data_IF_334808363850
#
_entry.id   IF_334808363850
#
_cell.length_a   1.000
_cell.length_b   1.000
_cell.length_c   1.000
_cell.angle_alpha   90.00
_cell.angle_beta   90.00
_cell.angle_gamma   90.00
#
_symmetry.space_group_name_H-M   'P 1'
#
loop_
_entity.id
_entity.type
_entity.pdbx_description
1 polymer ?
#
# COMPACT_ATOMS: atom_id res chain seq x y z
N UNK A 1 -0.66 -3.02 -13.71
CA UNK A 1 -0.47 -4.13 -14.04
C UNK A 1 1.11 -4.45 -13.91
N UNK A 2 2.43 -4.04 -14.61
CA UNK A 2 3.32 -4.39 -14.79
C UNK A 2 4.28 -4.18 -14.09
N UNK A 3 4.05 -3.09 -12.96
CA UNK A 3 5.16 -2.52 -11.86
C UNK A 3 4.58 -3.20 -10.45
N UNK A 4 3.43 -4.07 -10.51
CA UNK A 4 2.89 -4.54 -9.00
C UNK A 4 3.51 -5.77 -9.36
N UNK A 5 3.65 -7.15 -10.35
CA UNK A 5 4.10 -8.39 -10.80
C UNK A 5 5.64 -7.77 -10.58
N UNK A 6 6.49 -6.60 -10.82
CA UNK A 6 7.75 -7.14 -11.20
C UNK A 6 8.40 -6.64 -9.75
N UNK A 7 7.39 -5.86 -8.94
CA UNK A 7 7.75 -5.78 -7.18
C UNK A 7 7.19 -7.26 -6.48
N UNK A 8 6.47 -7.95 -6.62
CA UNK A 8 6.11 -8.86 -5.94
C UNK A 8 7.21 -10.17 -6.50
N UNK A 9 7.86 -10.53 -7.78
CA UNK A 9 8.65 -10.77 -7.76
C UNK A 9 9.91 -10.69 -7.37
N UNK A 10 10.53 -9.12 -7.29
CA UNK A 10 11.79 -8.72 -6.64
C UNK A 10 11.70 -9.57 -5.18
N UNK A 11 10.36 -9.19 -4.21
CA UNK A 11 10.73 -9.11 -2.93
C UNK A 11 9.43 -10.24 -2.54
N UNK A 12 9.31 -11.49 -3.32
CA UNK A 12 8.81 -12.60 -2.87
C UNK A 12 7.35 -12.37 -2.62
N UNK A 13 6.59 -10.79 -2.80
CA UNK A 13 4.86 -10.76 -2.58
C UNK A 13 4.18 -11.50 -3.36
N UNK A 14 3.09 -11.92 -2.34
CA UNK A 14 1.78 -12.00 -3.30
C UNK A 14 1.31 -11.00 -4.06
N UNK A 15 0.34 -11.26 -5.13
CA UNK A 15 0.06 -10.34 -5.46
C UNK A 15 -1.88 -10.77 -5.68
N UNK A 16 -2.31 -9.65 -5.95
CA UNK A 16 -4.01 -9.38 -5.83
C UNK A 16 -4.78 -8.64 -6.53
N UNK A 17 -5.77 -8.72 -7.52
CA UNK A 17 -6.53 -7.68 -8.21
C UNK A 17 -7.74 -7.28 -7.49
N UNK A 18 -8.42 -5.99 -7.41
CA UNK A 18 -9.65 -6.07 -6.95
C UNK A 18 -10.20 -4.90 -8.11
N UNK A 19 -11.55 -5.09 -8.09
CA UNK A 19 -12.34 -4.56 -8.77
C UNK A 19 -13.28 -3.71 -7.89
N UNK A 20 -13.08 -2.49 -8.27
CA UNK A 20 -14.36 -1.92 -7.73
C UNK A 20 -15.02 -1.03 -8.25
N UNK A 21 -16.27 -0.50 -8.28
CA UNK A 21 -17.06 0.42 -8.99
C UNK A 21 -17.38 1.87 -8.17
N UNK A 22 -16.83 2.79 -8.55
CA UNK A 22 -17.13 4.15 -8.21
C UNK A 22 -18.09 4.86 -8.89
N UNK A 23 -18.81 5.49 -8.15
CA UNK A 23 -19.79 5.97 -8.93
C UNK A 23 -19.08 7.67 -8.48
N UNK A 24 -19.62 8.41 -9.63
CA UNK A 24 -18.99 9.84 -10.11
C UNK A 24 -20.26 10.68 -9.97
N UNK A 25 -21.33 11.44 -8.65
CA UNK A 25 -22.55 12.24 -8.86
C UNK A 25 -21.96 13.83 -10.18
N UNK A 26 -22.06 13.56 -10.83
CA UNK A 26 -22.44 15.41 -11.73
C UNK A 26 -23.72 15.36 -11.99
N UNK A 27 -23.84 16.57 -13.00
CA UNK A 27 -25.10 17.06 -13.11
C UNK A 27 -26.08 16.40 -14.21
N UNK A 28 -25.06 15.77 -14.81
CA UNK A 28 -25.83 14.62 -15.66
C UNK A 28 -26.08 12.96 -15.24
N UNK A 29 -26.93 12.51 -14.72
CA UNK A 29 -27.19 10.93 -13.75
C UNK A 29 -26.54 9.61 -14.85
N UNK A 30 -25.60 10.24 -15.87
CA UNK A 30 -25.34 8.95 -16.89
C UNK A 30 -23.72 8.84 -17.48
N UNK A 31 -23.03 9.99 -16.60
CA UNK A 31 -21.62 9.69 -17.50
C UNK A 31 -20.72 8.63 -17.05
N UNK A 32 -20.32 7.39 -16.89
CA UNK A 32 -19.26 6.60 -17.07
C UNK A 32 -18.74 5.66 -15.16
N UNK A 33 -19.64 4.44 -15.02
CA UNK A 33 -19.00 3.93 -14.71
C UNK A 33 -17.89 3.33 -15.12
N UNK A 34 -16.70 3.83 -14.05
CA UNK A 34 -15.50 3.55 -14.70
C UNK A 34 -15.32 2.18 -13.63
N UNK A 35 -14.69 1.24 -14.11
CA UNK A 35 -14.19 0.38 -13.41
C UNK A 35 -12.55 0.63 -12.79
N UNK A 36 -13.45 0.49 -11.78
CA UNK A 36 -11.36 0.72 -10.69
C UNK A 36 -10.87 -0.70 -10.29
N UNK A 37 -9.92 -0.88 -11.34
CA UNK A 37 -8.98 -2.01 -10.68
C UNK A 37 -7.52 -1.62 -10.22
N UNK A 38 -7.75 -2.08 -9.30
CA UNK A 38 -6.47 -2.04 -8.13
C UNK A 38 -5.57 -3.20 -8.34
N UNK A 39 -4.63 -3.31 -8.48
CA UNK A 39 -3.64 -4.47 -8.46
C UNK A 39 -2.96 -4.14 -6.87
N UNK A 40 -2.37 -5.17 -6.31
CA UNK A 40 -2.03 -5.30 -4.96
C UNK A 40 -0.86 -6.35 -4.91
N UNK A 41 0.28 -5.77 -4.73
CA UNK A 41 1.54 -6.86 -3.95
C UNK A 41 1.36 -6.96 -2.68
N UNK A 42 1.67 -8.05 -2.01
CA UNK A 42 1.43 -7.82 -0.10
C UNK A 42 2.58 -8.68 0.31
N UNK A 43 3.14 -8.77 1.33
CA UNK A 43 3.94 -9.60 1.54
C UNK A 43 5.20 -9.81 2.51
N UNK A 44 6.16 -9.96 3.10
CA UNK A 44 7.33 -9.82 4.04
C UNK A 44 8.81 -9.28 3.40
N UNK A 45 9.29 -7.94 3.66
CA UNK A 45 10.34 -7.31 2.95
C UNK A 45 10.92 -7.53 3.92
N UNK A 46 12.03 -8.57 4.18
CA UNK A 46 12.82 -8.01 5.21
C UNK A 46 12.49 -8.18 6.82
N UNK A 47 11.69 -8.96 6.95
CA UNK A 47 10.77 -8.81 8.52
C UNK A 47 9.82 -7.73 8.59
N UNK A 48 9.66 -6.85 7.55
CA UNK A 48 8.05 -6.23 7.54
C UNK A 48 7.42 -6.53 6.47
N UNK A 49 6.05 -6.49 6.89
CA UNK A 49 4.78 -6.82 6.18
C UNK A 49 4.79 -5.27 5.30
N UNK A 50 4.40 -5.02 4.46
CA UNK A 50 4.49 -4.20 3.01
C UNK A 50 3.09 -4.46 2.82
N UNK A 51 2.49 -3.68 1.66
CA UNK A 51 1.69 -3.83 0.72
C UNK A 51 1.26 -2.97 -0.38
N UNK A 52 1.01 -2.82 -1.73
CA UNK A 52 1.56 -1.78 -2.60
C UNK A 52 0.37 -2.04 -3.06
N UNK A 53 -0.10 -0.73 -3.74
CA UNK A 53 -1.61 -0.92 -4.33
C UNK A 53 -1.38 0.29 -5.77
N UNK A 54 -1.73 -0.02 -6.62
CA UNK A 54 -1.74 0.60 -7.65
C UNK A 54 -3.25 0.45 -8.29
N UNK A 55 -3.61 2.06 -7.56
CA UNK A 55 -5.02 2.79 -8.93
C UNK A 55 -5.05 3.35 -10.08
N UNK A 56 -5.49 2.58 -10.94
CA UNK A 56 -4.86 3.36 -12.74
C UNK A 56 -5.90 4.60 -12.39
N UNK A 57 -6.92 4.38 -11.77
CA UNK A 57 -8.02 6.10 -12.20
C UNK A 57 -7.55 7.27 -11.71
N UNK A 58 -7.00 6.88 -10.50
CA UNK A 58 -6.45 8.18 -9.49
C UNK A 58 -4.86 8.24 -10.09
N UNK A 59 -3.83 7.75 -10.75
CA UNK A 59 -3.12 7.53 -11.39
C UNK A 59 -2.03 7.35 -10.04
N UNK A 60 -2.58 6.79 -9.07
CA UNK A 60 -1.92 6.19 -7.53
C UNK A 60 -1.15 5.61 -6.92
N UNK A 61 0.16 5.21 -6.40
CA UNK A 61 0.72 4.29 -5.60
C UNK A 61 0.51 4.03 -4.30
N UNK A 62 0.05 3.24 -3.49
CA UNK A 62 0.04 3.20 -2.21
C UNK A 62 0.61 2.53 -1.94
N UNK A 63 1.91 2.85 -0.59
CA UNK A 63 2.41 2.13 0.00
C UNK A 63 1.91 2.02 1.16
N UNK A 64 1.80 0.40 1.82
CA UNK A 64 1.67 0.47 3.58
C UNK A 64 2.46 -0.18 3.90
N UNK A 65 3.16 -0.25 5.39
CA UNK A 65 3.79 -1.06 5.97
C UNK A 65 3.63 -1.01 7.50
N UNK A 66 3.36 -2.25 7.55
CA UNK A 66 2.85 -2.45 9.17
C UNK A 66 4.12 -2.51 10.23
N UNK A 67 3.93 -1.43 11.40
CA UNK A 67 4.90 -1.34 12.42
C UNK A 67 4.18 -1.79 13.48
N UNK A 68 5.02 -2.02 14.83
CA UNK A 68 4.66 -2.02 15.98
C UNK A 68 3.91 -0.90 16.84
N UNK A 69 2.50 -1.29 17.35
CA UNK A 69 2.15 -0.01 17.56
C UNK A 69 2.96 0.75 19.22
N UNK A 70 3.91 0.02 19.45
CA UNK A 70 4.85 0.60 20.45
C UNK A 70 6.12 1.37 20.17
N UNK A 71 6.36 1.74 18.36
CA UNK A 71 6.94 2.26 17.85
C UNK A 71 7.33 3.71 17.66
N UNK A 72 8.52 4.30 18.67
CA UNK A 72 8.29 5.47 18.69
C UNK A 72 8.02 6.51 17.33
N UNK A 73 7.11 6.76 16.97
CA UNK A 73 6.82 7.84 16.03
C UNK A 73 7.16 9.06 15.70
N UNK A 74 8.31 9.46 16.85
CA UNK A 74 9.04 11.22 16.54
C UNK A 74 10.17 10.65 16.26
N UNK A 75 10.62 9.45 15.92
CA UNK A 75 12.12 9.13 15.13
C UNK A 75 11.29 8.82 13.42
N UNK A 76 10.20 8.19 13.49
CA UNK A 76 9.92 8.31 12.08
C UNK A 76 9.61 9.13 11.67
N UNK A 77 9.00 10.41 12.16
CA UNK A 77 9.18 11.66 11.72
C UNK A 77 10.08 12.13 10.74
N UNK A 78 11.40 11.97 11.48
CA UNK A 78 12.35 12.08 10.80
C UNK A 78 12.79 11.66 9.12
N UNK A 79 12.56 10.51 9.18
CA UNK A 79 12.30 9.38 7.89
C UNK A 79 11.18 10.46 7.11
N UNK A 80 9.80 11.13 7.39
CA UNK A 80 8.76 11.17 6.67
C UNK A 80 9.00 12.55 6.28
N UNK A 81 10.09 13.19 6.74
CA UNK A 81 10.19 14.48 6.86
C UNK A 81 10.89 14.73 4.90
N UNK A 82 11.72 13.84 5.49
CA UNK A 82 12.96 13.78 3.69
C UNK A 82 12.32 13.55 2.72
N UNK A 83 10.80 12.08 3.09
CA UNK A 83 10.35 11.54 1.98
C UNK A 83 9.41 12.55 1.33
N UNK A 84 8.39 13.50 2.42
CA UNK A 84 7.97 14.99 1.84
C UNK A 84 8.06 15.60 0.97
N UNK A 85 9.92 15.84 0.61
CA UNK A 85 10.36 16.77 -0.01
C UNK A 85 10.03 16.20 -1.20
N UNK A 86 10.09 14.90 -1.55
CA UNK A 86 10.24 14.45 -2.82
C UNK A 86 8.64 14.82 -3.58
N UNK A 87 8.86 15.47 -4.62
CA UNK A 87 7.81 15.83 -5.88
C UNK A 87 7.12 14.54 -5.92
N UNK A 88 7.13 13.67 -6.29
CA UNK A 88 6.07 12.61 -6.13
C UNK A 88 5.48 11.83 -5.20
N UNK A 89 5.69 12.20 -3.71
CA UNK A 89 5.21 11.83 -2.22
C UNK A 89 3.91 13.01 -2.35
N UNK A 90 3.05 12.10 -2.33
CA UNK A 90 1.66 13.63 -1.75
C UNK A 90 1.27 13.41 -0.40
N UNK A 91 1.57 12.08 0.00
CA UNK A 91 0.73 11.79 1.39
C UNK A 91 1.34 10.73 2.22
N UNK A 92 1.62 11.39 3.64
CA UNK A 92 2.43 10.17 4.48
C UNK A 92 1.48 10.05 5.62
N UNK A 93 0.99 9.34 6.31
CA UNK A 93 0.08 9.07 7.24
C UNK A 93 0.90 7.91 8.43
N UNK A 94 0.92 8.50 9.94
CA UNK A 94 1.51 7.47 10.90
C UNK A 94 0.27 6.85 11.45
N UNK A 95 -0.43 5.85 11.37
CA UNK A 95 -1.75 5.48 11.85
C UNK A 95 -0.89 4.49 13.45
N UNK A 96 -1.90 4.32 14.20
CA UNK A 96 -1.80 3.30 15.36
C UNK A 96 -0.33 2.10 15.00
N UNK A 97 -0.69 1.48 14.04
CA UNK A 97 -0.48 0.16 13.50
C UNK A 97 0.48 -0.13 11.71
N UNK A 98 0.77 1.16 11.24
CA UNK A 98 1.33 0.99 9.43
C UNK A 98 1.14 2.23 10.05
N UNK A 99 2.48 2.69 8.46
CA UNK A 99 2.63 3.82 7.74
C UNK A 99 1.65 3.89 6.68
N UNK A 100 1.43 4.85 5.74
CA UNK A 100 1.06 4.60 4.22
C UNK A 100 1.48 5.85 3.91
N UNK A 101 2.36 5.87 2.44
CA UNK A 101 2.73 6.20 1.77
C UNK A 101 1.85 6.15 0.46
N UNK A 102 1.59 7.75 -0.26
CA UNK A 102 1.04 8.20 -1.34
C UNK A 102 1.63 8.84 -1.90
N UNK A 103 1.95 8.30 -3.30
CA UNK A 103 2.64 8.54 -4.25
C UNK A 103 2.11 8.88 -5.99
N UNK A 104 1.97 9.87 -6.40
CA UNK A 104 1.64 10.70 -7.73
C UNK A 104 2.47 9.71 -8.68
N UNK A 105 1.71 8.41 -9.65
CA UNK A 105 2.50 8.42 -10.73
C UNK A 105 2.69 9.38 -11.82
N UNK A 106 1.81 10.48 -12.18
CA UNK A 106 2.22 11.34 -12.88
C UNK A 106 3.60 12.44 -12.91
N UNK A 107 4.46 12.39 -11.57
CA UNK A 107 5.56 12.69 -11.27
C UNK A 107 6.60 11.95 -11.42
N UNK A 108 6.24 10.56 -11.28
CA UNK A 108 6.98 9.77 -11.89
C UNK A 108 7.93 9.65 -13.22
N UNK A 109 8.77 9.26 -13.74
CA UNK A 109 9.08 9.30 -15.14
C UNK A 109 8.37 8.36 -15.97
N UNK A 110 7.57 7.81 -16.20
CA UNK A 110 6.30 6.73 -16.81
C UNK A 110 6.90 5.31 -15.88
N UNK A 111 6.77 4.13 -16.37
CA UNK A 111 6.65 2.61 -15.65
C UNK A 111 8.09 2.54 -15.38
N UNK A 112 8.79 2.81 -15.54
CA UNK A 112 10.66 2.04 -15.32
C UNK A 112 10.32 2.86 -13.89
N UNK A 113 10.75 4.73 -14.22
CA UNK A 113 10.36 5.68 -12.95
C UNK A 113 9.69 5.11 -11.80
N UNK A 114 8.35 4.51 -12.14
CA UNK A 114 7.23 4.39 -11.04
C UNK A 114 7.85 3.08 -10.30
N UNK A 115 8.38 2.46 -11.07
CA UNK A 115 9.10 0.74 -10.56
C UNK A 115 10.62 1.06 -9.84
N UNK A 116 11.34 1.87 -10.23
CA UNK A 116 12.45 1.99 -9.83
C UNK A 116 12.25 3.19 -8.17
N UNK A 117 11.20 3.89 -8.51
CA UNK A 117 11.53 5.04 -7.35
C UNK A 117 10.58 4.13 -6.12
N UNK A 118 9.44 3.51 -6.53
CA UNK A 118 8.02 2.43 -5.27
C UNK A 118 9.62 1.53 -4.32
N UNK A 119 10.57 0.91 -5.28
CA UNK A 119 11.31 0.17 -4.94
C UNK A 119 12.65 1.02 -4.04
N UNK A 120 12.74 2.31 -4.79
CA UNK A 120 13.97 3.16 -3.55
C UNK A 120 13.23 3.12 -2.26
N UNK A 121 12.04 3.40 -2.13
CA UNK A 121 11.58 3.94 -1.27
C UNK A 121 10.88 2.71 -0.25
N UNK A 122 11.03 1.60 -0.99
CA UNK A 122 10.95 0.17 0.39
C UNK A 122 12.08 -0.11 0.97
N UNK A 123 13.06 0.05 -0.10
CA UNK A 123 14.77 -0.30 0.38
C UNK A 123 14.78 0.56 1.41
N UNK A 124 14.61 1.91 1.40
CA UNK A 124 14.86 3.09 2.22
C UNK A 124 14.39 3.03 3.59
N UNK A 125 12.56 2.16 3.32
CA UNK A 125 12.23 2.61 4.98
C UNK A 125 12.35 1.52 5.26
N UNK A 126 12.80 0.43 4.82
CA UNK A 126 13.50 -0.87 5.32
C UNK A 126 14.62 -0.47 6.17
N UNK A 127 15.26 0.17 5.58
CA UNK A 127 16.75 0.32 6.22
C UNK A 127 16.41 1.10 7.19
N UNK A 128 15.81 1.80 6.87
CA UNK A 128 15.39 2.84 8.38
C UNK A 128 14.77 1.86 9.56
N UNK A 129 13.90 1.02 9.38
CA UNK A 129 13.02 0.61 10.57
C UNK A 129 14.43 -0.08 10.87
N UNK A 130 15.10 -1.07 10.20
CA UNK A 130 16.21 -1.93 10.98
C UNK A 130 17.05 -1.26 11.33
N UNK A 131 17.66 0.10 11.08
CA UNK A 131 18.99 0.52 11.57
C UNK A 131 18.41 1.34 13.02
N UNK A 132 16.73 1.38 13.10
CA UNK A 132 16.33 1.98 14.39
C UNK A 132 15.73 0.62 14.85
N UNK A 133 16.29 -0.55 14.91
CA UNK A 133 15.28 -1.64 15.61
C UNK A 133 13.93 -1.46 15.37
N UNK A 134 13.18 -1.10 14.54
CA UNK A 134 11.66 -1.22 14.86
C UNK A 134 10.87 -2.50 14.33
N UNK A 135 10.00 -2.92 14.93
CA UNK A 135 9.46 -4.17 14.53
C UNK A 135 7.90 -4.05 13.64
N UNK A 136 7.85 -4.60 13.13
CA UNK A 136 7.00 -4.98 12.39
C UNK A 136 5.61 -5.93 13.23
N UNK A 137 4.68 -5.87 13.42
CA UNK A 137 3.19 -6.33 14.23
C UNK A 137 2.17 -6.37 13.38
N UNK A 138 1.26 -7.59 13.61
CA UNK A 138 0.34 -7.68 12.77
C UNK A 138 -0.60 -6.57 13.38
N UNK A 139 -1.23 -5.64 12.03
CA UNK A 139 -1.89 -4.52 12.51
C UNK A 139 -2.89 -4.55 13.26
N UNK A 140 -4.22 -5.99 13.28
CA UNK A 140 -4.84 -6.16 13.86
C UNK A 140 -4.54 -7.44 15.58
N UNK A 141 -4.23 -8.00 15.31
CA UNK A 141 -3.45 -9.04 16.35
C UNK A 141 -2.65 -8.92 17.29
N UNK A 142 -1.60 -7.70 16.66
CA UNK A 142 -0.55 -7.40 17.73
C UNK A 142 0.42 -8.25 17.86
N UNK A 143 0.60 -9.14 17.10
CA UNK A 143 1.42 -10.70 16.98
C UNK A 143 2.47 -10.19 16.16
N UNK A 144 3.67 -11.12 16.45
CA UNK A 144 5.38 -10.89 15.92
C UNK A 144 5.30 -11.94 14.87
N UNK A 145 4.08 -13.03 14.93
CA UNK A 145 3.54 -13.82 13.89
C UNK A 145 4.05 -13.82 11.93
N UNK A 146 5.25 -14.07 11.93
CA UNK A 146 5.67 -14.25 10.10
C UNK A 146 4.45 -14.37 9.58
N UNK A 147 3.55 -14.89 9.61
CA UNK A 147 2.38 -15.27 8.90
C UNK A 147 1.34 -14.10 8.94
N UNK A 148 1.61 -12.76 8.57
CA UNK A 148 0.18 -11.67 8.36
C UNK A 148 0.07 -12.23 7.19
N UNK A 149 -1.47 -12.84 7.57
CA UNK A 149 -2.29 -13.64 6.99
C UNK A 149 -3.41 -12.54 6.92
N UNK A 150 -3.33 -11.84 5.46
CA UNK A 150 -4.61 -11.17 5.38
C UNK A 150 -5.59 -11.49 6.33
N UNK A 151 -5.66 -10.34 7.08
CA UNK A 151 -7.28 -10.27 7.73
C UNK A 151 -8.03 -9.89 6.16
N UNK A 152 -8.81 -11.31 6.02
CA UNK A 152 -10.01 -11.55 5.08
C UNK A 152 -10.28 -10.09 4.92
N UNK A 153 -10.23 -9.89 3.59
CA UNK A 153 -10.68 -8.66 3.10
C UNK A 153 -12.54 -8.97 3.05
N UNK A 154 -12.50 -10.26 2.84
CA UNK A 154 -13.97 -10.48 3.16
C UNK A 154 -14.55 -10.25 4.78
N UNK A 155 -13.94 -10.25 6.05
CA UNK A 155 -14.27 -10.01 7.37
C UNK A 155 -14.15 -8.16 7.55
N UNK A 156 -13.17 -7.87 7.07
CA UNK A 156 -13.29 -6.21 7.35
C UNK A 156 -13.97 -5.69 6.05
N UNK A 157 -14.58 -6.14 5.46
CA UNK A 157 -15.99 -5.71 4.31
C UNK A 157 -17.00 -6.46 5.12
N UNK A 158 -17.45 -7.45 5.07
CA UNK A 158 -18.27 -7.67 5.60
C UNK A 158 -19.20 -6.70 7.42
N UNK A 159 -17.83 -6.24 7.59
CA UNK A 159 -18.34 -5.91 9.00
C UNK A 159 -18.53 -4.23 9.25
N UNK A 160 -18.19 -3.71 7.62
CA UNK A 160 -18.50 -2.49 6.94
C UNK A 160 -19.18 -1.78 6.45
N UNK A 161 -19.74 -2.91 5.49
CA UNK A 161 -20.88 -2.45 4.67
C UNK A 161 -20.95 -3.76 3.82
N UNK A 162 -22.48 -3.68 3.65
CA UNK A 162 -23.48 -4.93 2.90
C UNK A 162 -23.31 -4.83 1.53
N UNK A 163 -23.15 -5.90 1.18
CA UNK A 163 -22.59 -6.52 -0.29
C UNK A 163 -22.20 -5.76 -1.95
N UNK A 164 -20.97 -6.41 -1.60
CA UNK A 164 -20.31 -6.41 -2.70
C UNK A 164 -19.75 -8.05 -3.02
N UNK A 165 -19.58 -8.48 -4.55
CA UNK A 165 -19.28 -9.50 -4.63
C UNK A 165 -17.55 -9.44 -5.44
N UNK A 166 -16.93 -10.13 -4.32
CA UNK A 166 -15.77 -10.53 -4.86
C UNK A 166 -15.10 -11.86 -5.46
N UNK A 167 -14.63 -11.57 -7.29
CA UNK A 167 -14.64 -12.73 -7.72
C UNK A 167 -13.17 -12.71 -7.47
N UNK A 168 -12.58 -14.18 -7.43
CA UNK A 168 -11.27 -14.43 -6.97
C UNK A 168 -11.11 -15.20 -8.28
N UNK A 169 -9.67 -14.22 -9.23
CA UNK A 169 -9.13 -15.20 -10.20
C UNK A 169 -8.55 -15.90 -9.99
N UNK A 170 -8.25 -17.13 -10.44
CA UNK A 170 -7.44 -17.84 -10.40
C UNK A 170 -6.11 -18.08 -11.35
#
# INVERSE_FOLDING_TARGET
MLIIKKLADKYGMKTVTEKSRKYRFGLSLLENMMDNIIFIAYGIVDGYYFSVSEEEVKKQITLKINIDNETDKSELRKLFNSLKERKYVTEIKIEKSYIQIILDKREMKGKNGELEITQEIIDEITDYLKKHNFGSKCAYTGKDDGEIAFVNIKSAYNTLNGNYKIKRMV
#
